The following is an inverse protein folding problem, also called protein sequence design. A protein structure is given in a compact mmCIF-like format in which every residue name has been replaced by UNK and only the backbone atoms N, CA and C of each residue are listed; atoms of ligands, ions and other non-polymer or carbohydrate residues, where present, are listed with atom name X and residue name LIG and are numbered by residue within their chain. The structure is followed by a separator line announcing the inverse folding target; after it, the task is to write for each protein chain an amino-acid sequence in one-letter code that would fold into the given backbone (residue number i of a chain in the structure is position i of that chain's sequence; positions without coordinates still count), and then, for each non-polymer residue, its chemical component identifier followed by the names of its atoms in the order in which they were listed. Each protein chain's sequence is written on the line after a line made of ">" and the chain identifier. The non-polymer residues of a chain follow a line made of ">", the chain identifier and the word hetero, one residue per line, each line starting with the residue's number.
data_IF_083977876354
#
_entry.id   IF_083977876354
#
_cell.length_a   1.000
_cell.length_b   1.000
_cell.length_c   1.000
_cell.angle_alpha   90.00
_cell.angle_beta   90.00
_cell.angle_gamma   90.00
#
_symmetry.space_group_name_H-M   'P 1'
#
loop_
_entity.id
_entity.type
_entity.pdbx_description
1 polymer ?
#
# COMPACT_ATOMS: atom_id res chain seq x y z
N UNK A 1 56.29 -25.30 42.45
CA UNK A 1 55.90 -27.29 42.51
C UNK A 1 54.45 -27.68 43.25
N UNK A 2 53.60 -27.88 43.29
CA UNK A 2 52.53 -28.18 42.40
C UNK A 2 51.70 -27.96 42.70
N UNK A 3 50.51 -27.23 41.51
CA UNK A 3 49.30 -27.94 40.72
C UNK A 3 48.08 -28.38 41.81
N UNK A 4 47.01 -27.44 42.10
CA UNK A 4 45.89 -27.85 42.44
C UNK A 4 44.85 -28.42 41.43
N UNK A 5 44.57 -28.99 40.66
CA UNK A 5 43.46 -29.39 39.47
C UNK A 5 42.44 -30.06 39.87
N UNK A 6 41.11 -29.92 40.48
CA UNK A 6 39.84 -30.44 40.38
C UNK A 6 39.21 -29.92 39.16
N UNK A 7 38.84 -31.07 38.20
CA UNK A 7 37.92 -30.69 36.92
C UNK A 7 36.87 -30.85 37.14
N UNK A 8 35.73 -29.48 36.78
CA UNK A 8 34.62 -29.20 36.95
C UNK A 8 34.19 -29.51 35.54
N UNK A 9 33.59 -31.08 35.12
CA UNK A 9 33.20 -31.38 33.92
C UNK A 9 31.68 -30.45 33.45
N UNK A 10 31.38 -29.14 32.75
CA UNK A 10 30.41 -28.95 32.19
C UNK A 10 28.94 -29.51 31.45
N UNK A 11 28.24 -30.45 31.76
CA UNK A 11 27.50 -30.73 31.02
C UNK A 11 26.89 -29.57 30.12
N UNK A 12 27.77 -29.31 28.63
CA UNK A 12 26.97 -28.75 27.44
C UNK A 12 25.50 -29.24 27.02
N UNK A 13 24.69 -29.63 27.36
CA UNK A 13 23.12 -29.91 26.48
C UNK A 13 23.31 -29.03 25.64
N UNK A 14 23.52 -29.54 24.32
CA UNK A 14 23.37 -29.16 23.21
C UNK A 14 21.93 -29.68 22.87
N UNK A 15 21.05 -28.47 22.50
CA UNK A 15 19.75 -27.84 22.38
C UNK A 15 19.99 -28.15 21.06
N UNK A 16 19.72 -29.53 20.06
CA UNK A 16 19.54 -29.49 19.11
C UNK A 16 17.77 -28.84 18.74
N UNK A 17 17.69 -27.86 18.29
CA UNK A 17 16.46 -27.31 17.96
C UNK A 17 15.68 -28.67 16.41
N UNK A 18 14.39 -28.93 16.96
CA UNK A 18 13.87 -29.90 16.24
C UNK A 18 13.00 -28.85 15.49
N UNK A 19 13.07 -28.67 14.52
CA UNK A 19 12.30 -27.42 13.67
C UNK A 19 11.43 -28.91 13.00
N UNK A 20 10.25 -28.26 13.32
CA UNK A 20 9.20 -29.29 12.84
C UNK A 20 8.48 -29.21 11.85
N UNK A 21 8.77 -30.68 11.29
CA UNK A 21 8.08 -31.01 9.70
C UNK A 21 6.57 -30.25 9.29
N UNK A 22 6.38 -29.42 10.26
CA UNK A 22 5.12 -28.78 10.18
C UNK A 22 5.88 -27.36 9.51
N UNK A 23 6.95 -26.87 9.87
CA UNK A 23 7.16 -25.59 9.77
C UNK A 23 7.65 -25.22 8.54
N UNK A 24 8.48 -26.87 7.68
CA UNK A 24 8.58 -26.96 6.62
C UNK A 24 7.63 -27.02 5.64
N UNK A 25 6.31 -27.04 5.72
CA UNK A 25 5.40 -27.97 5.04
C UNK A 25 4.18 -26.10 4.50
N UNK A 26 4.60 -24.71 5.73
CA UNK A 26 4.01 -23.38 5.68
C UNK A 26 4.93 -21.99 5.89
N UNK A 27 6.03 -22.94 5.74
CA UNK A 27 7.14 -21.30 5.14
C UNK A 27 6.90 -20.60 4.25
N UNK A 28 6.32 -19.72 4.75
CA UNK A 28 5.63 -18.42 3.55
C UNK A 28 7.33 -17.77 3.59
N UNK A 29 7.61 -17.91 1.89
CA UNK A 29 8.93 -17.26 1.52
C UNK A 29 8.78 -15.49 2.10
N UNK A 30 10.26 -14.88 2.90
CA UNK A 30 10.53 -14.19 2.80
C UNK A 30 11.00 -13.34 1.17
N UNK A 31 10.04 -12.41 0.92
CA UNK A 31 10.43 -11.74 -0.22
C UNK A 31 10.88 -10.37 0.62
N UNK A 32 11.85 -9.77 -0.02
CA UNK A 32 12.51 -8.35 0.27
C UNK A 32 13.53 -8.23 -0.56
N UNK A 33 13.94 -6.71 -1.19
CA UNK A 33 14.92 -6.70 -1.46
C UNK A 33 16.21 -6.00 -0.71
N UNK A 34 17.50 -6.27 -1.50
CA UNK A 34 18.68 -6.25 -0.68
C UNK A 34 18.96 -5.22 -0.12
N UNK A 35 18.37 -4.75 1.05
CA UNK A 35 18.49 -3.99 2.26
C UNK A 35 20.02 -3.36 2.61
N UNK A 36 21.20 -4.51 2.31
CA UNK A 36 22.84 -4.58 3.14
C UNK A 36 23.15 -3.09 2.38
N UNK A 37 22.88 -2.72 1.05
CA UNK A 37 23.21 -2.11 0.47
C UNK A 37 22.88 -0.29 0.56
N UNK A 38 21.92 -0.60 1.62
CA UNK A 38 21.31 1.27 1.99
C UNK A 38 22.15 1.00 3.38
N UNK A 39 22.78 0.09 4.27
CA UNK A 39 23.59 0.26 5.26
C UNK A 39 24.60 1.32 5.40
N UNK A 40 24.67 1.99 4.61
CA UNK A 40 25.81 2.53 4.14
C UNK A 40 25.26 4.48 3.95
N UNK A 41 23.78 4.39 3.51
CA UNK A 41 23.19 5.12 2.73
C UNK A 41 23.33 6.44 3.84
N UNK A 42 23.24 7.75 3.79
CA UNK A 42 22.97 8.84 4.61
C UNK A 42 20.91 8.72 4.69
N UNK A 43 20.84 8.98 6.24
CA UNK A 43 19.63 8.99 6.59
C UNK A 43 19.12 10.24 5.96
N UNK A 44 17.90 10.48 5.21
CA UNK A 44 17.42 11.38 4.38
C UNK A 44 16.60 10.97 4.02
N UNK A 45 15.40 11.37 4.16
CA UNK A 45 14.43 11.18 3.52
C UNK A 45 13.99 11.39 2.05
N UNK A 46 13.06 11.03 1.57
CA UNK A 46 12.99 11.53 -0.04
C UNK A 46 12.24 12.97 -0.31
N UNK A 47 12.59 13.00 -1.25
CA UNK A 47 12.32 14.99 -1.55
C UNK A 47 13.18 15.93 -0.96
N UNK A 48 13.49 15.43 -0.22
CA UNK A 48 14.51 16.57 1.25
C UNK A 48 16.01 16.86 0.96
N UNK A 49 16.17 15.31 -0.04
CA UNK A 49 18.21 15.11 -0.42
C UNK A 49 18.10 16.43 -1.12
N UNK A 50 19.03 17.14 -0.99
CA UNK A 50 19.51 18.10 -1.84
C UNK A 50 20.70 17.46 -2.64
N UNK A 51 20.94 16.60 -2.30
CA UNK A 51 22.61 15.61 -3.16
C UNK A 51 21.86 15.00 -3.90
N UNK A 52 22.64 14.58 -5.26
CA UNK A 52 22.13 13.19 -6.20
C UNK A 52 22.23 11.89 -5.42
N UNK A 53 21.17 10.94 -5.40
CA UNK A 53 20.94 9.84 -4.59
C UNK A 53 21.50 8.99 -5.89
N UNK A 54 22.97 8.73 -5.08
CA UNK A 54 23.86 7.55 -5.95
C UNK A 54 23.26 5.99 -5.83
N UNK A 55 22.21 5.30 -5.01
CA UNK A 55 21.70 4.64 -4.69
C UNK A 55 20.36 4.29 -4.92
N UNK A 56 19.74 4.55 -5.63
CA UNK A 56 18.18 4.67 -5.63
C UNK A 56 17.72 3.43 -5.42
N UNK A 57 18.19 2.28 -4.84
CA UNK A 57 17.65 1.11 -4.14
C UNK A 57 17.09 2.09 -3.01
N UNK A 58 17.51 2.72 -2.10
CA UNK A 58 17.68 3.16 -0.72
C UNK A 58 16.90 4.48 -0.38
N UNK A 59 16.15 5.07 -1.51
CA UNK A 59 15.25 6.11 -1.27
C UNK A 59 14.75 6.14 -2.50
N UNK A 60 13.19 6.52 -2.81
CA UNK A 60 12.33 6.32 -3.47
C UNK A 60 12.89 7.08 -4.61
N UNK A 61 12.97 7.17 -6.33
CA UNK A 61 13.76 8.49 -6.95
C UNK A 61 13.32 7.89 -8.53
N UNK A 62 13.05 8.74 -9.52
CA UNK A 62 11.76 9.25 -9.27
C UNK A 62 10.57 9.01 -8.07
N UNK A 63 9.43 9.52 -8.04
CA UNK A 63 8.16 9.40 -7.55
C UNK A 63 8.28 9.29 -5.66
N UNK A 64 9.21 10.41 -4.88
CA UNK A 64 10.16 10.61 -3.62
C UNK A 64 8.76 11.16 -2.72
N UNK A 65 7.40 11.48 -3.31
CA UNK A 65 6.24 11.91 -2.29
C UNK A 65 5.18 10.63 -2.81
N UNK A 66 5.32 9.75 -1.76
CA UNK A 66 4.92 8.70 -1.54
C UNK A 66 3.59 8.57 -1.19
N UNK A 67 2.19 8.60 -2.04
CA UNK A 67 1.01 8.28 -1.42
C UNK A 67 0.29 7.46 -1.04
N UNK A 68 -0.31 7.31 -0.05
CA UNK A 68 -1.38 6.43 0.42
C UNK A 68 -2.80 6.50 0.13
N UNK A 69 -3.39 5.62 -0.98
CA UNK A 69 -4.68 6.17 -1.11
C UNK A 69 -6.03 5.01 -1.17
N UNK A 70 -7.01 5.62 -0.56
CA UNK A 70 -8.00 5.02 -0.31
C UNK A 70 -9.54 5.51 -0.68
N UNK A 71 -10.58 4.29 -0.80
CA UNK A 71 -11.98 4.50 -0.97
C UNK A 71 -12.41 4.10 0.09
N UNK A 72 -13.63 5.34 -0.41
CA UNK A 72 -15.15 5.11 0.35
C UNK A 72 -15.81 4.62 -0.64
N UNK A 73 -16.08 3.59 -0.74
CA UNK A 73 -17.40 3.08 -2.01
C UNK A 73 -18.61 2.67 -1.08
N UNK A 74 -19.93 2.64 -1.92
CA UNK A 74 -20.84 2.22 -1.07
C UNK A 74 -20.97 1.23 -2.03
N UNK A 75 -20.69 0.26 -2.58
CA UNK A 75 -20.90 -0.58 -3.43
C UNK A 75 -19.95 -1.45 -4.55
N UNK A 76 -19.97 -2.14 -4.98
CA UNK A 76 -19.03 -2.99 -5.84
C UNK A 76 -19.20 -2.97 -6.94
N UNK A 77 -20.38 -3.31 -7.30
CA UNK A 77 -21.52 -4.23 -8.61
C UNK A 77 -20.89 -5.36 -8.86
N UNK A 78 -20.20 -6.13 -7.76
CA UNK A 78 -20.22 -7.40 -8.23
C UNK A 78 -20.67 -8.37 -6.89
N UNK A 79 -21.39 -7.42 -6.14
CA UNK A 79 -21.80 -8.17 -4.64
C UNK A 79 -22.27 -9.89 -4.95
N UNK A 80 -23.34 -9.60 -6.33
CA UNK A 80 -23.47 -11.26 -6.77
C UNK A 80 -22.54 -11.97 -7.05
N UNK A 81 -21.50 -11.71 -7.13
CA UNK A 81 -20.07 -12.34 -7.02
C UNK A 81 -19.67 -12.82 -5.47
N UNK A 82 -19.58 -12.35 -4.67
CA UNK A 82 -19.40 -12.12 -3.14
C UNK A 82 -18.23 -11.36 -2.83
N UNK A 83 -17.62 -10.18 -3.80
CA UNK A 83 -16.74 -9.54 -3.63
C UNK A 83 -17.95 -7.92 -3.28
N UNK A 84 -17.75 -8.05 -1.49
CA UNK A 84 -18.18 -7.26 -1.01
C UNK A 84 -17.40 -6.23 0.00
N UNK A 85 -17.93 -4.62 0.33
CA UNK A 85 -16.47 -4.09 1.40
C UNK A 85 -16.43 -4.65 2.58
N UNK A 86 -15.24 -4.26 3.33
CA UNK A 86 -15.38 -4.51 5.02
C UNK A 86 -16.10 -3.47 5.66
N UNK A 87 -17.13 -3.58 6.40
CA UNK A 87 -17.45 -3.11 7.02
C UNK A 87 -16.81 -2.19 8.34
N UNK A 88 -17.30 -1.23 8.26
CA UNK A 88 -16.47 -0.44 9.45
C UNK A 88 -14.71 0.25 8.93
N UNK A 89 -14.28 -0.37 7.49
CA UNK A 89 -12.91 0.41 7.09
C UNK A 89 -13.57 0.76 5.22
N UNK A 90 -12.70 2.03 5.34
CA UNK A 90 -12.39 2.38 4.03
C UNK A 90 -11.27 0.94 3.58
N UNK A 91 -11.46 1.26 1.74
CA UNK A 91 -10.19 0.63 1.50
C UNK A 91 -9.41 1.11 0.55
N UNK A 92 -8.26 0.36 0.42
CA UNK A 92 -7.32 0.67 -0.29
C UNK A 92 -7.40 1.02 -2.00
N UNK A 93 -7.04 2.54 -2.40
CA UNK A 93 -6.66 2.61 -3.31
C UNK A 93 -5.54 1.70 -3.98
N UNK A 94 -4.76 2.80 -3.57
CA UNK A 94 -3.20 2.13 -3.94
C UNK A 94 -2.48 3.35 -2.89
N UNK A 95 -0.68 2.95 -3.56
CA UNK A 95 0.60 3.36 -3.31
C UNK A 95 1.15 4.02 -4.45
N UNK A 96 1.13 5.26 -4.55
CA UNK A 96 1.70 6.09 -5.52
C UNK A 96 3.04 6.78 -5.16
N UNK A 97 4.16 6.74 -6.21
CA UNK A 97 5.11 7.38 -5.98
C UNK A 97 4.77 8.60 -7.48
N UNK A 98 4.59 10.11 -6.37
CA UNK A 98 4.65 11.35 -7.13
C UNK A 98 5.99 11.64 -7.39
N UNK A 99 6.20 12.63 -8.60
CA UNK A 99 7.73 13.64 -8.35
C UNK A 99 7.42 14.52 -6.72
N UNK A 100 8.54 14.87 -6.75
CA UNK A 100 8.71 16.25 -5.54
C UNK A 100 7.81 17.17 -5.72
N UNK A 101 7.32 17.57 -6.77
CA UNK A 101 6.73 18.85 -7.39
C UNK A 101 5.06 18.87 -7.35
N UNK A 102 4.73 17.06 -7.27
CA UNK A 102 3.63 17.03 -7.10
C UNK A 102 2.92 16.26 -8.68
N UNK A 103 3.88 16.36 -9.43
CA UNK A 103 3.76 15.70 -10.67
C UNK A 103 3.84 14.63 -10.30
N UNK A 104 3.39 13.22 -11.50
CA UNK A 104 3.26 11.96 -11.56
C UNK A 104 3.54 11.27 -13.37
N UNK A 105 4.28 10.07 -12.83
CA UNK A 105 4.53 9.63 -13.62
C UNK A 105 3.71 8.20 -14.38
N UNK A 106 3.64 7.43 -14.91
CA UNK A 106 2.21 6.04 -14.99
C UNK A 106 3.22 5.50 -16.13
N UNK A 107 3.08 4.28 -16.14
CA UNK A 107 3.37 2.84 -16.78
C UNK A 107 5.12 3.08 -17.08
N UNK A 108 6.07 3.20 -16.35
CA UNK A 108 7.68 3.35 -16.57
C UNK A 108 8.08 2.11 -16.90
N UNK A 109 7.35 0.98 -16.89
CA UNK A 109 8.62 -0.15 -17.20
C UNK A 109 7.13 -1.23 -18.05
N UNK A 110 7.15 -0.62 -19.18
CA UNK A 110 6.49 -1.81 -20.12
C UNK A 110 6.38 -3.07 -20.21
N UNK A 111 7.90 -3.78 -19.81
CA UNK A 111 8.15 -5.00 -19.54
C UNK A 111 7.39 -5.76 -18.28
N UNK A 112 7.24 -5.06 -17.02
CA UNK A 112 6.72 -5.28 -15.74
C UNK A 112 5.41 -4.98 -15.58
N UNK A 113 4.66 -5.13 -17.27
CA UNK A 113 3.21 -4.52 -17.03
C UNK A 113 2.52 -5.65 -17.07
N UNK A 114 0.83 -5.85 -16.53
CA UNK A 114 0.47 -7.21 -16.00
C UNK A 114 -1.10 -6.51 -15.83
N UNK A 115 -1.58 -4.94 -16.46
CA UNK A 115 -2.82 -4.46 -16.13
C UNK A 115 -3.33 -4.71 -17.89
N UNK A 116 -4.46 -5.60 -17.48
CA UNK A 116 -5.38 -6.08 -18.73
C UNK A 116 -6.13 -4.95 -19.42
N UNK A 117 -6.29 -4.04 -19.00
CA UNK A 117 -6.85 -2.68 -19.07
C UNK A 117 -6.49 -1.26 -18.78
N UNK A 118 -5.48 -0.89 -19.67
CA UNK A 118 -4.68 0.16 -19.23
C UNK A 118 -5.40 1.66 -19.22
N UNK A 119 -5.15 2.57 -18.33
CA UNK A 119 -5.91 3.77 -18.33
C UNK A 119 -5.00 4.55 -17.88
N UNK A 120 -4.05 5.05 -18.73
CA UNK A 120 -5.06 5.69 -19.88
C UNK A 120 -3.65 4.75 -20.35
N UNK A 121 -4.65 4.04 -21.82
CA UNK A 121 -4.39 3.38 -22.72
C UNK A 121 -2.88 3.60 -23.98
N UNK A 122 -3.01 5.31 -23.82
CA UNK A 122 -2.12 6.04 -24.85
C UNK A 122 -0.99 6.73 -23.78
N UNK A 123 0.39 6.88 -23.71
CA UNK A 123 0.93 7.70 -22.86
C UNK A 123 1.69 8.79 -23.43
N UNK A 124 2.07 10.04 -22.90
CA UNK A 124 2.79 11.42 -23.93
C UNK A 124 3.70 10.24 -25.01
N UNK A 125 4.27 11.32 -26.05
CA UNK A 125 4.52 10.79 -27.60
C UNK A 125 3.91 9.37 -27.81
N UNK A 126 2.46 9.56 -27.54
CA UNK A 126 1.85 8.57 -28.28
C UNK A 126 2.27 6.80 -28.18
N UNK A 127 2.73 6.73 -26.79
CA UNK A 127 3.65 5.59 -26.48
C UNK A 127 1.83 4.34 -26.22
N UNK A 128 2.08 3.84 -26.67
CA UNK A 128 0.72 2.65 -26.45
C UNK A 128 1.26 1.55 -25.84
N UNK A 129 -0.32 1.23 -24.35
CA UNK A 129 0.33 0.66 -23.48
C UNK A 129 -0.19 -0.73 -23.74
N UNK A 130 0.78 -1.51 -23.52
CA UNK A 130 -0.18 -3.11 -24.16
C UNK A 130 -1.38 -3.85 -23.39
N UNK A 131 -2.10 -3.82 -23.94
CA UNK A 131 -2.84 -5.39 -23.01
C UNK A 131 -2.11 -6.34 -22.53
N UNK A 132 -2.54 -6.55 -20.87
CA UNK A 132 -1.30 -7.73 -20.58
C UNK A 132 -3.15 -8.89 -20.83
N UNK A 133 -2.12 -10.30 -21.20
CA UNK A 133 -2.76 -11.63 -21.61
C UNK A 133 -2.81 -12.40 -20.84
N UNK A 134 -1.51 -12.36 -19.83
CA UNK A 134 -1.00 -13.37 -19.07
C UNK A 134 -1.91 -13.86 -17.53
N UNK A 135 -1.44 -14.04 -16.71
CA UNK A 135 -2.42 -14.86 -15.81
C UNK A 135 -2.74 -13.34 -14.95
N UNK A 136 -3.67 -13.54 -14.21
CA UNK A 136 -3.64 -11.91 -12.87
C UNK A 136 -2.60 -12.23 -12.11
N UNK A 137 -2.24 -11.21 -11.36
CA UNK A 137 -1.50 -10.85 -10.44
C UNK A 137 -1.69 -11.29 -9.17
N UNK A 138 -2.88 -11.95 -8.76
CA UNK A 138 -3.44 -13.04 -7.91
C UNK A 138 -2.88 -14.16 -7.87
N UNK A 139 -2.37 -14.60 -9.24
CA UNK A 139 -1.39 -16.26 -8.78
C UNK A 139 -0.27 -15.74 -8.79
N UNK A 140 0.32 -14.70 -9.28
CA UNK A 140 1.87 -14.57 -8.52
C UNK A 140 1.73 -14.78 -7.18
N UNK A 141 1.08 -13.97 -5.93
CA UNK A 141 0.75 -14.12 -4.93
C UNK A 141 0.81 -15.71 -4.49
N UNK A 142 -0.04 -16.50 -5.02
CA UNK A 142 -0.42 -17.87 -4.85
C UNK A 142 0.87 -18.50 -5.14
N UNK A 143 1.33 -18.51 -5.87
CA UNK A 143 3.18 -18.96 -6.22
C UNK A 143 4.17 -18.62 -5.29
N UNK A 144 3.95 -17.66 -4.76
CA UNK A 144 4.68 -17.52 -3.31
C UNK A 144 4.13 -17.38 -2.29
N UNK A 145 2.97 -18.53 -2.20
CA UNK A 145 2.74 -18.66 -0.85
C UNK A 145 2.13 -18.13 -0.01
N UNK A 146 1.67 -16.73 -0.85
CA UNK A 146 1.20 -15.39 0.43
C UNK A 146 -0.17 -15.36 0.51
N UNK A 147 -0.80 -16.52 0.65
CA UNK A 147 -2.13 -16.54 0.96
C UNK A 147 -2.88 -15.72 1.99
N UNK A 148 -1.73 -15.53 3.08
CA UNK A 148 -2.14 -14.16 3.97
C UNK A 148 -2.19 -13.04 3.26
N UNK A 149 -0.93 -12.61 2.37
CA UNK A 149 -1.37 -11.08 1.41
C UNK A 149 -2.84 -11.00 0.80
N UNK A 150 -3.03 -12.50 -0.13
CA UNK A 150 -4.15 -12.31 -0.60
C UNK A 150 -5.28 -12.05 -0.06
N UNK A 151 -5.70 -12.92 0.87
CA UNK A 151 -6.71 -12.54 1.97
C UNK A 151 -7.22 -11.43 2.49
N UNK A 152 -5.83 -10.92 2.59
CA UNK A 152 -6.10 -9.80 3.28
C UNK A 152 -6.48 -8.41 2.27
N UNK A 153 -5.51 -8.86 1.17
CA UNK A 153 -6.47 -8.07 -0.25
C UNK A 153 -7.94 -7.96 -0.84
N UNK A 154 -8.69 -9.45 -0.71
CA UNK A 154 -9.60 -10.13 -1.05
C UNK A 154 -10.90 -8.94 -0.27
N UNK A 155 -10.01 -8.94 1.21
CA UNK A 155 -10.74 -8.05 2.08
C UNK A 155 -10.80 -6.99 1.75
N UNK A 156 -9.66 -5.68 1.50
CA UNK A 156 -9.39 -4.33 1.66
C UNK A 156 -9.01 -3.85 0.93
N UNK A 157 -8.69 -4.72 -0.16
CA UNK A 157 -8.03 -3.71 -1.66
C UNK A 157 -9.34 -4.37 -2.81
N UNK A 158 -10.34 -3.43 -2.83
CA UNK A 158 -11.48 -4.20 -3.67
C UNK A 158 -11.82 -3.11 -4.68
N UNK A 159 -11.67 -3.61 -5.98
CA UNK A 159 -12.26 -3.46 -7.24
C UNK A 159 -14.12 -2.87 -6.98
N UNK A 160 -14.61 -2.40 -7.89
CA UNK A 160 -15.63 -1.64 -8.06
C UNK A 160 -15.96 -2.10 -10.09
N UNK A 161 -16.97 -2.56 -10.39
CA UNK A 161 -17.55 -3.04 -11.46
C UNK A 161 -16.33 -4.43 -12.31
N UNK A 162 -15.53 -4.25 -11.50
CA UNK A 162 -14.20 -5.76 -12.26
C UNK A 162 -13.89 -6.62 -10.96
N UNK A 163 -13.14 -7.54 -11.36
CA UNK A 163 -12.02 -8.64 -10.18
C UNK A 163 -11.04 -7.46 -9.72
N UNK A 164 -11.25 -7.92 -8.49
CA UNK A 164 -10.21 -6.81 -7.82
C UNK A 164 -8.71 -7.66 -8.76
N UNK A 165 -8.25 -8.66 -9.02
CA UNK A 165 -7.24 -9.02 -9.81
C UNK A 165 -6.57 -7.94 -10.66
N UNK A 166 -7.68 -7.68 -11.24
CA UNK A 166 -7.47 -6.65 -12.70
C UNK A 166 -7.14 -5.17 -11.66
N UNK A 167 -7.92 -4.37 -10.81
CA UNK A 167 -7.23 -3.71 -10.17
C UNK A 167 -6.40 -3.76 -9.39
N UNK A 168 -5.46 -4.63 -8.83
CA UNK A 168 -4.43 -5.02 -8.67
C UNK A 168 -3.03 -4.52 -9.29
N UNK A 169 -3.38 -5.14 -10.35
CA UNK A 169 -2.45 -5.56 -12.36
C UNK A 169 -2.35 -4.17 -12.33
N UNK A 170 -3.72 -3.12 -12.40
CA UNK A 170 -3.48 -1.70 -12.38
C UNK A 170 -2.39 -0.81 -11.83
N UNK A 171 -2.93 -0.88 -10.58
CA UNK A 171 -2.22 -0.32 -9.10
C UNK A 171 -0.38 -0.59 -9.46
N UNK A 172 0.16 -2.08 -9.79
CA UNK A 172 1.01 -2.22 -9.91
C UNK A 172 1.52 -1.81 -11.06
N UNK A 173 1.16 -1.81 -12.14
CA UNK A 173 1.74 -1.46 -13.42
C UNK A 173 1.69 -0.24 -14.00
N UNK A 174 1.12 0.74 -12.90
CA UNK A 174 0.78 2.23 -13.64
C UNK A 174 1.40 3.06 -12.54
N UNK A 175 2.06 2.38 -11.60
CA UNK A 175 2.13 2.97 -10.29
C UNK A 175 3.88 2.46 -10.03
N UNK A 176 3.71 1.42 -9.46
CA UNK A 176 4.88 0.72 -9.03
C UNK A 176 6.00 0.55 -9.94
N UNK A 177 5.73 0.85 -11.24
CA UNK A 177 6.68 0.76 -11.82
C UNK A 177 7.71 2.11 -12.26
N UNK A 178 6.82 2.89 -11.54
CA UNK A 178 7.63 4.09 -11.79
C UNK A 178 8.69 5.11 -10.45
N UNK A 179 9.19 4.04 -9.80
CA UNK A 179 9.55 4.26 -8.51
C UNK A 179 10.60 3.12 -8.55
N UNK A 180 12.12 3.59 -8.00
CA UNK A 180 13.39 3.13 -8.04
C UNK A 180 12.97 1.94 -7.06
N UNK A 181 12.61 2.04 -5.92
CA UNK A 181 12.94 0.58 -5.40
C UNK A 181 12.49 -0.68 -5.13
N UNK A 182 11.29 -0.48 -6.33
CA UNK A 182 10.69 -2.33 -6.85
C UNK A 182 12.31 -1.88 -8.16
N UNK A 183 12.31 -1.79 -8.68
CA UNK A 183 13.14 -2.16 -9.70
C UNK A 183 14.28 -3.66 -9.71
N UNK A 184 14.51 -4.26 -10.57
CA UNK A 184 14.65 -5.32 -10.12
C UNK A 184 15.87 -5.25 -9.89
N UNK A 185 16.99 -4.39 -10.21
CA UNK A 185 17.94 -4.35 -9.86
C UNK A 185 18.30 -4.33 -8.47
N UNK A 186 17.40 -3.84 -7.80
CA UNK A 186 17.34 -3.61 -5.95
C UNK A 186 17.45 -4.94 -5.31
N UNK A 187 16.72 -5.95 -6.78
CA UNK A 187 16.88 -7.18 -5.77
C UNK A 187 17.62 -8.20 -5.96
N UNK A 188 18.21 -7.60 -6.89
CA UNK A 188 20.30 -8.26 -6.91
C UNK A 188 19.86 -9.97 -7.99
N UNK A 189 21.43 -10.83 -7.98
CA UNK A 189 21.18 -12.08 -8.29
C UNK A 189 20.11 -13.02 -7.91
N UNK A 190 19.75 -12.59 -6.48
CA UNK A 190 18.40 -13.71 -6.03
C UNK A 190 17.31 -13.23 -6.36
N UNK A 191 17.01 -12.50 -7.16
CA UNK A 191 15.57 -11.89 -7.70
C UNK A 191 14.90 -13.01 -7.96
N UNK A 192 13.60 -13.44 -7.32
CA UNK A 192 12.51 -14.66 -7.81
C UNK A 192 11.50 -13.75 -8.53
N UNK A 193 11.41 -13.56 -9.90
CA UNK A 193 9.89 -13.40 -10.53
C UNK A 193 8.95 -13.31 -10.56
N UNK A 194 8.54 -11.68 -10.27
CA UNK A 194 7.49 -11.24 -9.77
C UNK A 194 7.46 -11.33 -7.83
N UNK A 195 8.61 -11.36 -7.46
CA UNK A 195 8.96 -11.08 -5.98
C UNK A 195 8.74 -8.95 -5.82
N UNK A 196 9.26 -8.56 -6.60
CA UNK A 196 8.85 -6.97 -6.52
C UNK A 196 7.37 -6.71 -6.35
N UNK A 197 6.27 -7.57 -7.77
CA UNK A 197 5.14 -7.56 -6.98
C UNK A 197 4.25 -7.88 -5.93
N UNK A 198 5.17 -9.02 -5.15
CA UNK A 198 4.62 -9.17 -3.44
C UNK A 198 4.97 -8.18 -2.84
N UNK A 199 5.66 -7.26 -3.11
CA UNK A 199 6.80 -6.51 -2.11
C UNK A 199 5.79 -5.21 -2.26
N UNK A 200 5.23 -4.39 -3.58
CA UNK A 200 4.70 -3.72 -3.95
C UNK A 200 3.39 -3.87 -2.66
N UNK A 201 2.70 -4.96 -3.17
CA UNK A 201 1.28 -4.85 -2.33
C UNK A 201 1.43 -5.42 -0.70
N UNK A 202 2.35 -5.62 -0.62
CA UNK A 202 3.03 -5.28 0.82
C UNK A 202 3.43 -4.18 1.86
N UNK A 203 4.07 -3.33 0.63
CA UNK A 203 4.19 -2.21 0.98
C UNK A 203 3.24 -1.27 0.67
N UNK A 204 2.00 -1.41 -0.02
CA UNK A 204 0.76 -0.62 0.29
C UNK A 204 -0.09 -1.24 1.47
N UNK A 205 -0.18 -2.06 1.74
CA UNK A 205 -0.74 -3.08 2.90
C UNK A 205 -0.31 -2.74 3.93
N UNK A 206 1.12 -2.70 4.38
CA UNK A 206 2.07 -2.00 5.59
C UNK A 206 1.35 -0.03 5.43
N UNK A 207 1.28 0.66 4.88
CA UNK A 207 1.03 1.53 4.87
C UNK A 207 -0.37 2.38 5.05
N UNK A 208 -0.79 0.99 4.25
CA UNK A 208 -3.00 1.34 4.66
C UNK A 208 -3.01 1.33 6.03
N UNK A 209 -2.57 -0.11 6.86
CA UNK A 209 -2.45 0.00 8.20
C UNK A 209 -2.04 0.84 8.65
N UNK A 210 -1.70 2.21 8.34
CA UNK A 210 -0.96 3.09 9.23
C UNK A 210 -2.72 4.08 9.26
N UNK A 211 -3.01 4.03 8.35
CA UNK A 211 -3.69 4.65 8.21
C UNK A 211 -5.72 4.50 8.89
N UNK A 212 -5.93 3.63 9.32
CA UNK A 212 -7.38 3.58 9.77
C UNK A 212 -8.77 4.56 9.86
N UNK A 213 -8.89 5.06 8.66
CA UNK A 213 -9.40 6.27 8.51
C UNK A 213 -10.66 5.92 8.64
N UNK A 214 -11.65 4.82 8.99
CA UNK A 214 -12.78 4.88 9.40
C UNK A 214 -12.62 5.21 11.03
N UNK A 215 -12.18 4.77 11.74
CA UNK A 215 -11.87 4.77 13.02
C UNK A 215 -11.41 5.98 13.94
N UNK A 216 -10.63 6.89 12.66
CA UNK A 216 -10.12 8.48 12.96
C UNK A 216 -10.89 9.27 13.08
N UNK A 217 -11.98 9.07 11.85
CA UNK A 217 -13.66 9.77 11.82
C UNK A 217 -14.58 9.41 12.35
N UNK A 218 -14.76 8.37 13.13
CA UNK A 218 -15.83 7.68 13.94
C UNK A 218 -15.45 8.50 15.31
N UNK A 219 -14.07 8.27 15.69
CA UNK A 219 -13.41 8.74 17.42
C UNK A 219 -14.13 10.28 17.26
N UNK A 220 -14.37 11.41 16.20
CA UNK A 220 -14.74 12.38 16.35
C UNK A 220 -16.34 12.23 16.02
N UNK A 221 -17.10 11.23 16.23
CA UNK A 221 -18.39 11.29 15.63
C UNK A 221 -19.00 11.36 13.98
N UNK A 222 -17.70 11.29 13.55
CA UNK A 222 -17.70 10.80 12.00
C UNK A 222 -18.24 9.79 11.12
N UNK A 223 -19.81 9.12 11.01
CA UNK A 223 -19.93 7.68 10.74
C UNK A 223 -20.72 7.97 9.61
N UNK A 224 -20.55 6.97 8.44
CA UNK A 224 -21.22 6.74 7.37
C UNK A 224 -23.13 6.93 7.82
N UNK A 225 -23.94 7.84 7.15
CA UNK A 225 -25.32 8.28 7.16
C UNK A 225 -25.93 8.71 6.04
N UNK A 226 -26.71 7.82 5.92
CA UNK A 226 -27.48 9.12 4.89
C UNK A 226 -28.85 10.08 5.24
N UNK A 227 -28.59 10.29 6.26
CA UNK A 227 -29.29 11.50 6.43
C UNK A 227 -28.39 12.88 7.25
N UNK A 228 -27.12 12.94 7.27
CA UNK A 228 -26.32 13.46 8.00
C UNK A 228 -25.63 14.00 6.69
N UNK A 229 -25.02 15.37 7.55
CA UNK A 229 -23.77 15.56 6.38
C UNK A 229 -22.46 16.18 7.25
N UNK A 230 -21.34 16.61 6.76
CA UNK A 230 -20.29 17.24 7.80
C UNK A 230 -19.58 18.17 6.80
N UNK A 231 -19.04 19.05 7.19
CA UNK A 231 -18.44 20.10 6.97
C UNK A 231 -16.95 19.56 6.52
N UNK A 232 -16.49 20.11 5.17
CA UNK A 232 -15.06 19.59 4.82
C UNK A 232 -13.68 20.15 6.04
N UNK A 233 -14.13 20.93 6.87
CA UNK A 233 -13.09 21.52 8.43
C UNK A 233 -13.32 20.32 9.56
N UNK A 234 -14.42 19.61 9.20
CA UNK A 234 -15.19 18.56 10.73
C UNK A 234 -14.52 17.68 10.07
N UNK A 235 -14.63 17.20 8.88
CA UNK A 235 -13.37 15.94 8.49
C UNK A 235 -11.75 16.05 8.58
N UNK A 236 -11.45 17.10 7.87
CA UNK A 236 -10.12 17.89 8.20
C UNK A 236 -9.49 17.65 9.42
N UNK A 237 -10.39 18.25 10.54
CA UNK A 237 -9.82 18.23 11.75
C UNK A 237 -9.55 16.70 12.41
N UNK A 238 -10.85 15.91 12.39
CA UNK A 238 -10.79 14.37 12.36
C UNK A 238 -9.29 13.95 11.89
N UNK A 239 -8.86 14.00 11.04
CA UNK A 239 -7.79 13.13 10.56
C UNK A 239 -6.55 13.78 10.43
N UNK A 240 -6.59 14.99 10.77
CA UNK A 240 -5.54 15.77 10.99
C UNK A 240 -4.63 15.98 12.67
N UNK A 241 -5.71 15.61 13.55
CA UNK A 241 -5.38 15.43 14.39
C UNK A 241 -4.90 13.71 15.00
N UNK A 242 -5.51 12.89 14.61
CA UNK A 242 -4.60 11.27 14.09
C UNK A 242 -3.97 11.33 13.46
N UNK A 243 -3.07 12.39 12.96
CA UNK A 243 -2.17 12.34 11.69
C UNK A 243 -0.84 13.03 11.62
N UNK A 244 -1.45 13.97 12.42
CA UNK A 244 -0.66 15.19 12.57
C UNK A 244 -0.63 16.19 11.58
N UNK A 245 -1.00 15.76 10.10
CA UNK A 245 -0.76 16.56 9.33
C UNK A 245 -2.62 16.11 8.25
N UNK A 246 -2.66 17.30 7.36
CA UNK A 246 -3.92 17.21 6.36
C UNK A 246 -3.88 16.34 5.17
N UNK A 247 -4.37 15.80 5.04
CA UNK A 247 -4.72 14.22 3.63
C UNK A 247 -5.85 15.35 2.77
N UNK A 248 -5.20 14.78 1.53
CA UNK A 248 -6.43 15.13 0.46
C UNK A 248 -7.78 14.41 0.44
N UNK A 249 -9.37 15.23 0.15
CA UNK A 249 -9.89 14.34 0.40
C UNK A 249 -10.70 14.59 -0.97
N UNK A 250 -10.76 13.60 -1.26
CA UNK A 250 -11.90 13.45 -2.66
C UNK A 250 -13.04 13.77 -2.49
N UNK A 251 -13.80 14.20 -3.27
CA UNK A 251 -15.39 14.11 -3.52
C UNK A 251 -16.07 13.85 -4.67
N UNK A 252 -17.30 12.97 -4.81
CA UNK A 252 -17.72 13.30 -5.95
C UNK A 252 -19.04 14.11 -6.27
N UNK A 253 -19.79 14.08 -7.39
CA UNK A 253 -21.16 14.81 -7.21
C UNK A 253 -21.30 16.36 -6.39
N UNK A 254 -19.95 17.21 -7.30
CA UNK A 254 -20.10 18.36 -7.55
C UNK A 254 -19.40 19.06 -5.69
N UNK A 255 -18.48 18.02 -5.67
CA UNK A 255 -17.95 18.18 -4.28
C UNK A 255 -18.89 17.88 -2.69
N UNK A 256 -20.21 16.80 -3.34
CA UNK A 256 -20.52 17.09 -2.04
C UNK A 256 -20.77 15.54 -1.16
N UNK A 257 -20.23 14.14 -1.93
CA UNK A 257 -19.90 12.74 -1.63
C UNK A 257 -18.35 12.49 -1.81
N UNK A 258 -18.47 12.12 -0.36
CA UNK A 258 -16.81 12.05 0.06
C UNK A 258 -16.54 10.39 -0.59
N UNK A 259 -15.41 10.21 -1.15
CA UNK A 259 -15.38 9.10 -2.08
C UNK A 259 -13.71 8.23 -1.84
N UNK A 260 -12.61 9.30 -1.26
CA UNK A 260 -11.28 8.66 -1.38
C UNK A 260 -10.42 10.16 -0.45
N UNK A 261 -9.61 9.44 0.20
CA UNK A 261 -8.48 10.24 1.05
C UNK A 261 -7.36 9.60 0.60
N UNK A 262 -6.41 10.68 0.50
CA UNK A 262 -4.74 10.66 0.08
C UNK A 262 -3.77 10.92 1.24
N UNK A 263 -3.11 10.21 2.01
CA UNK A 263 -1.74 10.28 2.71
C UNK A 263 -0.90 10.86 2.51
N UNK A 264 -0.08 11.83 2.39
CA UNK A 264 1.21 12.29 1.84
C UNK A 264 2.47 12.06 2.82
N UNK A 265 3.68 11.57 1.88
CA UNK A 265 4.60 10.40 2.54
C UNK A 265 6.10 11.28 2.28
N UNK A 266 7.06 11.99 2.81
CA UNK A 266 8.18 11.34 2.37
C UNK A 266 8.94 10.04 2.72
N UNK A 267 9.23 9.39 2.60
CA UNK A 267 10.21 7.77 2.80
C UNK A 267 11.81 8.01 2.99
N UNK A 268 12.14 7.49 4.25
CA UNK A 268 13.50 7.07 4.89
C UNK A 268 13.40 5.59 4.56
N UNK A 269 14.66 5.32 3.32
CA UNK A 269 14.45 4.78 3.40
C UNK A 269 13.85 3.85 2.04
N UNK A 270 13.19 2.37 1.48
CA UNK A 270 12.48 2.26 0.69
C UNK A 270 10.64 2.00 1.01
N UNK A 271 9.91 2.34 -0.09
CA UNK A 271 8.70 1.57 0.28
C UNK A 271 7.76 0.53 0.91
N UNK A 272 8.87 -0.53 0.52
CA UNK A 272 9.10 -1.47 1.71
C UNK A 272 9.94 -1.12 2.81
N UNK A 273 9.40 -1.34 3.99
CA UNK A 273 10.48 -1.13 5.16
C UNK A 273 11.24 -0.01 5.50
N UNK A 274 10.78 1.39 4.91
CA UNK A 274 11.17 2.32 5.04
C UNK A 274 10.02 3.23 5.90
N UNK A 275 10.80 4.20 6.67
CA UNK A 275 10.09 4.97 8.15
C UNK A 275 8.93 6.36 6.92
N UNK A 276 7.67 6.44 7.04
CA UNK A 276 7.27 7.43 6.37
C UNK A 276 7.04 8.61 7.03
N UNK A 277 7.39 10.14 6.59
CA UNK A 277 6.77 11.07 7.12
C UNK A 277 5.51 11.28 6.68
N UNK A 278 4.80 11.16 7.47
CA UNK A 278 3.57 11.80 7.02
C UNK A 278 3.95 13.66 7.14
N UNK A 279 2.85 13.79 5.87
CA UNK A 279 2.86 15.53 5.16
C UNK A 279 1.33 16.14 5.21
N UNK A 280 1.13 17.40 5.01
CA UNK A 280 0.19 17.92 4.96
C UNK A 280 0.31 17.88 2.72
N UNK A 281 -1.27 17.99 2.70
CA UNK A 281 -1.17 17.86 1.44
C UNK A 281 -0.84 18.66 0.43
N UNK A 282 -0.26 17.97 -0.60
CA UNK A 282 0.54 18.97 -1.68
C UNK A 282 -0.26 19.58 -2.67
N UNK A 283 -1.85 18.59 -2.78
CA UNK A 283 -2.78 18.96 -3.69
C UNK A 283 -4.34 19.75 -2.72
N UNK A 284 -5.17 20.42 -3.57
CA UNK A 284 -6.11 21.31 -3.09
C UNK A 284 -7.48 20.04 -3.03
N UNK A 285 -8.36 19.60 -2.07
CA UNK A 285 -9.41 18.62 -1.84
C UNK A 285 -10.59 19.38 -2.79
N UNK A 286 -10.84 18.34 -3.33
CA UNK A 286 -12.21 18.23 -4.42
C UNK A 286 -13.54 18.38 -3.97
N UNK A 287 -13.59 18.66 -2.33
CA UNK A 287 -14.32 18.78 -1.74
C UNK A 287 -15.48 20.31 -1.80
N UNK A 288 -16.58 20.08 -1.29
CA UNK A 288 -17.44 21.55 -1.31
C UNK A 288 -16.74 22.19 0.14
N UNK A 289 -16.59 23.62 0.41
CA UNK A 289 -15.87 24.34 1.41
C UNK A 289 -17.36 25.22 1.96
N UNK A 290 -18.06 25.00 1.27
CA UNK A 290 -20.12 25.57 1.29
C UNK A 290 -20.71 25.02 2.14
N UNK A 291 -20.92 23.60 1.28
CA UNK A 291 -21.93 22.64 0.91
C UNK A 291 -21.74 21.26 2.10
N UNK A 292 -22.69 21.43 2.77
CA UNK A 292 -22.58 19.88 3.66
C UNK A 292 -22.02 18.72 2.82
N UNK A 293 -21.13 17.59 3.29
CA UNK A 293 -20.74 16.41 2.66
C UNK A 293 -21.25 15.14 3.18
N UNK A 294 -21.79 14.56 2.24
CA UNK A 294 -22.13 13.68 2.36
C UNK A 294 -21.20 12.02 2.40
N UNK A 295 -21.11 11.67 3.97
CA UNK A 295 -20.67 10.22 3.83
C UNK A 295 -21.27 8.89 4.14
N UNK A 296 -21.90 8.71 3.10
CA UNK A 296 -22.79 7.52 2.87
C UNK A 296 -22.63 6.26 3.44
N UNK A 297 -23.92 6.05 4.83
CA UNK A 297 -23.98 4.17 4.10
C UNK A 297 -23.76 3.37 2.98
N UNK A 298 -23.25 2.39 3.65
CA UNK A 298 -23.21 1.52 2.28
C UNK A 298 -24.11 0.70 2.04
N UNK A 299 -24.94 0.30 0.67
CA UNK A 299 -26.15 -0.05 0.10
C UNK A 299 -26.42 -1.85 0.50
N UNK A 300 -27.48 -1.49 1.03
CA UNK A 300 -28.11 -2.97 1.43
C UNK A 300 -27.26 -4.20 1.03
N UNK A 301 -26.90 -5.09 1.68
CA UNK A 301 -25.99 -6.30 1.20
C UNK A 301 -24.23 -6.15 0.29
N UNK A 302 -24.06 -5.09 0.53
CA UNK A 302 -22.50 -4.25 -0.51
C UNK A 302 -21.37 -4.61 0.93
N UNK A 303 -21.77 -5.45 2.22
CA UNK A 303 -20.66 -5.23 3.17
C UNK A 303 -20.97 -6.81 3.99
N UNK A 304 -19.67 -7.17 4.73
CA UNK A 304 -18.70 -7.84 5.76
C UNK A 304 -18.67 -7.69 6.39
N UNK A 305 -18.71 -8.49 7.58
CA UNK A 305 -17.40 -8.60 8.83
C UNK A 305 -16.43 -8.88 8.05
N UNK A 306 -14.82 -8.39 8.36
CA UNK A 306 -13.79 -8.70 8.12
C UNK A 306 -13.11 -8.81 9.43
N UNK A 307 -13.43 -8.13 10.54
CA UNK A 307 -12.49 -7.84 11.50
C UNK A 307 -12.95 -8.98 12.39
N UNK A 308 -11.91 -9.99 12.62
CA UNK A 308 -11.90 -10.46 13.49
C UNK A 308 -12.32 -9.90 14.90
N UNK A 309 -13.38 -10.56 15.16
CA UNK A 309 -13.67 -10.31 17.02
C UNK A 309 -12.85 -9.77 17.78
N UNK A 310 -12.66 -8.84 18.62
CA UNK A 310 -11.92 -8.01 19.68
C UNK A 310 -11.09 -9.57 20.53
#
# INVERSE_FOLDING_TARGET
>A
MASFAGFVAILAASSVAHASLVDLLFSVPNTYPTLTACAQEPLTYSCENTTTIKNTCCSPTPGGLVLQTQFWSTYTGLEGKGQVLPKNSWTIHGLWPDNCDGSFESYCDLKRQYDPSPSPATLPGNITVPKYKGPGVDTFIKEFKRVDLLDYMEKYWINQGDTNAVFWAHEFSKHATCTSTFDLACYGPGYKKNQDVIDFFDATVRAFKMYPTYDMLAAYGIVPSNKTTYSLSQIQTALKSQTGALPYLGCSKNGTVLSEVWYFHHVLGSEQFGHYKTLDTTTKSSCSNSTGIHYYERSKGSEREVRLLP
#
